data_IF_699789851865
#
_entry.id   IF_699789851865
#
_cell.length_a   1.000
_cell.length_b   1.000
_cell.length_c   1.000
_cell.angle_alpha   90.00
_cell.angle_beta   90.00
_cell.angle_gamma   90.00
#
_symmetry.space_group_name_H-M   'P 1'
#
loop_
_entity.id
_entity.type
_entity.pdbx_description
1 polymer ?
#
# COMPACT_ATOMS: atom_id res chain seq x y z
N UNK A 1 -4.88 22.08 40.78
CA UNK A 1 -4.64 22.34 39.18
C UNK A 1 -4.39 21.77 38.74
N UNK A 2 -3.21 20.51 38.82
CA UNK A 2 -2.54 19.40 38.49
C UNK A 2 -3.24 18.52 38.12
N UNK A 3 -3.10 17.79 39.23
CA UNK A 3 -4.37 16.79 39.44
C UNK A 3 -5.79 16.98 38.89
N UNK A 4 -6.70 17.82 38.60
CA UNK A 4 -7.76 18.81 38.62
C UNK A 4 -7.87 18.17 36.54
N UNK A 5 -6.51 18.90 36.08
CA UNK A 5 -5.95 18.61 34.64
C UNK A 5 -5.88 17.23 34.38
N UNK A 6 -4.94 16.08 35.08
CA UNK A 6 -4.90 15.52 34.74
C UNK A 6 -6.43 14.45 34.95
N UNK A 7 -6.99 14.51 35.78
CA UNK A 7 -8.53 14.03 36.04
C UNK A 7 -9.40 14.74 34.59
N UNK A 8 -9.35 15.78 34.18
CA UNK A 8 -9.90 16.34 33.53
C UNK A 8 -10.39 15.50 31.77
N UNK A 9 -11.86 15.21 31.65
CA UNK A 9 -11.99 14.12 30.76
C UNK A 9 -11.55 15.33 29.30
N UNK A 10 -11.16 14.28 27.93
CA UNK A 10 -10.99 15.09 26.92
C UNK A 10 -9.70 15.82 26.86
N UNK A 11 -8.77 16.06 28.21
CA UNK A 11 -7.40 16.46 27.91
C UNK A 11 -6.01 15.37 27.67
N UNK A 12 -5.98 14.95 26.74
CA UNK A 12 -4.56 14.12 26.55
C UNK A 12 -3.35 14.71 25.94
N UNK A 13 -3.23 16.14 26.06
CA UNK A 13 -2.07 16.48 26.15
C UNK A 13 -1.60 17.71 26.83
N UNK A 14 -0.69 17.81 27.26
CA UNK A 14 0.22 17.96 28.73
C UNK A 14 1.29 19.15 28.30
N UNK A 15 1.91 18.67 26.89
CA UNK A 15 3.12 19.70 26.74
C UNK A 15 2.74 21.20 27.30
N UNK A 16 2.20 21.80 26.93
CA UNK A 16 1.91 23.54 26.38
C UNK A 16 1.84 23.75 28.41
N UNK A 17 1.01 23.18 29.36
CA UNK A 17 1.33 23.13 30.41
C UNK A 17 2.31 22.94 31.17
N UNK A 18 3.61 21.79 30.58
CA UNK A 18 4.28 21.50 30.95
C UNK A 18 5.63 22.43 30.68
N UNK A 19 5.43 23.66 29.59
CA UNK A 19 6.18 24.47 29.40
C UNK A 19 6.34 25.85 29.89
N UNK A 20 4.51 25.81 30.59
CA UNK A 20 4.66 26.93 31.75
C UNK A 20 5.79 27.03 32.76
N UNK A 21 6.34 28.29 32.91
CA UNK A 21 7.26 28.60 33.58
C UNK A 21 6.60 28.29 35.27
N UNK A 22 5.40 28.89 35.46
CA UNK A 22 5.15 28.13 36.69
C UNK A 22 5.25 27.23 37.14
N UNK A 23 4.92 26.32 35.97
CA UNK A 23 5.38 25.09 36.24
C UNK A 23 6.75 24.21 36.22
N UNK A 24 7.25 24.89 35.79
CA UNK A 24 8.87 24.18 35.32
C UNK A 24 9.35 24.89 36.76
N UNK A 25 9.24 25.26 37.67
CA UNK A 25 9.82 26.04 38.87
C UNK A 25 9.42 24.69 40.10
N UNK A 26 8.05 24.11 40.12
CA UNK A 26 7.71 23.26 40.53
C UNK A 26 8.88 22.02 40.48
N UNK A 27 9.82 21.87 39.55
CA UNK A 27 10.79 20.51 39.16
C UNK A 27 11.67 20.61 40.10
N UNK A 28 11.95 21.97 40.87
CA UNK A 28 13.28 22.01 41.57
C UNK A 28 12.22 22.44 43.22
N UNK A 29 11.13 22.28 43.62
CA UNK A 29 10.91 22.69 44.47
C UNK A 29 10.01 21.51 45.16
N UNK A 30 9.54 21.49 46.79
CA UNK A 30 8.90 20.41 47.53
C UNK A 30 7.68 19.87 46.86
N UNK A 31 7.08 19.90 45.29
CA UNK A 31 6.31 19.54 44.43
C UNK A 31 6.62 18.71 43.09
N UNK A 32 8.46 18.59 43.51
CA UNK A 32 9.15 18.11 42.28
C UNK A 32 8.06 16.66 41.68
N UNK A 33 7.75 15.25 42.82
CA UNK A 33 6.87 14.47 42.59
C UNK A 33 5.65 14.77 41.53
N UNK A 34 4.89 15.85 42.28
CA UNK A 34 3.81 16.22 40.92
C UNK A 34 4.63 16.85 39.76
N UNK A 35 5.64 17.74 39.63
CA UNK A 35 5.91 17.60 37.98
C UNK A 35 6.61 16.30 37.19
N UNK A 36 6.96 15.21 38.34
CA UNK A 36 7.45 14.24 37.48
C UNK A 36 6.10 13.52 36.93
N UNK A 37 5.44 13.68 37.88
CA UNK A 37 3.78 13.16 37.33
C UNK A 37 3.38 13.31 36.35
N UNK A 38 3.27 14.09 36.09
CA UNK A 38 2.51 15.48 35.21
C UNK A 38 4.01 14.71 33.32
N UNK A 39 5.10 15.06 33.95
CA UNK A 39 5.73 14.47 32.95
C UNK A 39 5.59 13.17 32.34
N UNK A 40 5.02 11.89 33.21
CA UNK A 40 4.85 10.99 32.80
C UNK A 40 3.49 10.94 32.00
N UNK A 41 2.43 11.59 32.47
CA UNK A 41 1.50 12.13 31.32
C UNK A 41 1.59 12.19 29.90
N UNK A 42 2.75 13.41 29.97
CA UNK A 42 2.97 14.13 29.21
C UNK A 42 3.67 13.06 27.94
N UNK A 43 5.22 12.69 28.87
CA UNK A 43 6.02 11.28 27.64
C UNK A 43 6.02 9.91 28.37
N UNK A 44 5.65 9.74 29.62
CA UNK A 44 5.45 8.21 29.74
C UNK A 44 4.53 7.52 29.86
N UNK A 45 4.65 6.28 30.21
CA UNK A 45 3.74 5.20 30.16
C UNK A 45 3.26 4.74 31.67
N UNK A 46 2.22 3.36 31.99
CA UNK A 46 1.78 3.29 32.71
C UNK A 46 2.79 2.44 33.53
N UNK A 47 3.70 1.81 32.98
CA UNK A 47 4.83 0.90 33.33
C UNK A 47 6.00 2.38 34.03
N UNK A 48 6.13 2.96 33.60
CA UNK A 48 6.96 3.71 33.95
C UNK A 48 6.36 4.58 35.40
N UNK A 49 5.11 4.90 35.39
CA UNK A 49 3.94 5.23 36.51
C UNK A 49 4.69 3.98 37.81
N UNK A 50 4.49 2.87 37.74
CA UNK A 50 4.45 1.54 38.37
C UNK A 50 5.62 1.25 39.05
N UNK A 51 6.86 1.94 38.19
CA UNK A 51 7.94 2.02 38.44
C UNK A 51 8.76 2.74 39.46
N UNK A 52 8.00 4.15 39.30
CA UNK A 52 8.29 5.37 40.42
C UNK A 52 7.28 5.10 41.13
N UNK A 53 6.15 4.56 41.53
CA UNK A 53 5.35 4.67 42.27
C UNK A 53 5.24 5.09 43.76
N UNK A 54 6.55 4.77 44.05
CA UNK A 54 6.53 4.76 45.91
C UNK A 54 6.94 6.67 45.76
N UNK A 55 7.65 6.92 44.55
CA UNK A 55 8.39 8.26 45.11
C UNK A 55 7.41 9.44 44.41
N UNK A 56 5.77 8.89 43.39
CA UNK A 56 4.77 9.40 42.89
C UNK A 56 3.47 9.92 43.93
N UNK A 57 2.81 10.74 43.60
CA UNK A 57 1.33 11.00 44.32
C UNK A 57 0.31 10.30 44.03
N UNK A 58 -0.27 9.51 44.70
CA UNK A 58 -1.11 8.13 44.40
C UNK A 58 -2.00 9.10 43.55
N UNK A 59 -2.24 8.16 42.49
CA UNK A 59 -3.48 8.48 41.38
C UNK A 59 -4.92 7.88 41.65
N UNK A 60 -5.77 8.82 41.02
CA UNK A 60 -7.50 7.96 41.38
C UNK A 60 -7.12 7.04 40.23
N UNK A 61 -8.46 6.16 40.51
CA UNK A 61 -8.78 5.21 39.17
C UNK A 61 -8.88 5.98 37.67
N UNK A 62 -9.42 6.93 37.81
CA UNK A 62 -9.69 7.78 36.48
C UNK A 62 -8.55 8.52 35.78
N UNK A 63 -7.33 8.62 36.70
CA UNK A 63 -6.13 9.44 36.38
C UNK A 63 -5.43 8.09 35.86
N UNK A 64 -5.26 7.00 36.26
CA UNK A 64 -4.52 5.48 36.22
C UNK A 64 -5.40 5.09 34.77
N UNK A 65 -6.64 4.82 34.61
CA UNK A 65 -7.11 4.77 33.27
C UNK A 65 -6.56 5.90 32.12
N UNK A 66 -6.74 6.63 32.47
CA UNK A 66 -6.19 7.84 31.79
C UNK A 66 -4.67 7.98 31.26
N UNK A 67 -3.74 7.27 32.23
CA UNK A 67 -2.34 6.97 31.75
C UNK A 67 -2.46 5.86 30.69
N UNK A 68 -3.31 4.81 30.88
CA UNK A 68 -3.50 3.25 30.61
C UNK A 68 -4.02 4.06 28.97
N UNK A 69 -4.55 4.49 29.07
CA UNK A 69 -4.80 5.16 27.16
C UNK A 69 -3.97 5.74 26.83
N UNK A 70 -3.48 6.66 27.16
CA UNK A 70 -1.88 7.55 26.81
C UNK A 70 -0.73 6.31 26.42
N UNK A 71 -0.89 5.30 27.09
CA UNK A 71 0.00 4.32 27.00
C UNK A 71 -0.70 3.16 25.59
N UNK A 72 -1.73 2.90 25.70
CA UNK A 72 -2.02 2.19 24.19
C UNK A 72 -2.05 3.10 23.55
N UNK A 73 -2.20 4.66 23.50
CA UNK A 73 -2.16 5.63 22.22
C UNK A 73 -0.45 4.88 21.72
N UNK A 74 0.41 4.88 22.72
CA UNK A 74 2.16 5.24 22.69
C UNK A 74 2.54 3.51 21.77
N UNK A 75 1.46 3.18 22.66
CA UNK A 75 1.87 1.58 21.45
C UNK A 75 1.45 1.30 20.34
N UNK A 76 0.40 2.16 19.79
CA UNK A 76 -0.64 2.35 18.57
C UNK A 76 0.44 3.52 17.89
N UNK A 77 1.05 4.21 17.84
CA UNK A 77 2.08 4.65 17.43
C UNK A 77 2.99 3.87 16.63
N UNK A 78 3.64 2.99 17.46
CA UNK A 78 4.97 1.89 17.27
C UNK A 78 3.84 0.72 16.29
N UNK A 79 2.85 0.03 16.68
CA UNK A 79 2.27 -1.12 15.84
C UNK A 79 0.67 -0.78 15.94
N UNK A 80 0.30 -1.18 14.54
CA UNK A 80 -0.63 -1.32 14.07
C UNK A 80 -2.09 -2.31 14.68
N UNK A 81 -1.38 -4.06 15.02
CA UNK A 81 -2.05 -4.63 15.38
C UNK A 81 -1.73 -4.98 16.85
N UNK A 82 -1.97 -4.76 17.72
CA UNK A 82 -1.41 -4.96 19.26
C UNK A 82 -1.81 -6.17 19.76
N UNK A 83 -1.23 -6.97 20.28
CA UNK A 83 -1.55 -7.92 20.99
C UNK A 83 -2.16 -8.19 22.07
N UNK A 84 -3.15 -8.78 22.45
CA UNK A 84 -3.94 -8.24 23.89
C UNK A 84 -2.93 -8.99 25.22
N UNK A 85 -1.78 -9.63 24.73
CA UNK A 85 -0.86 -10.06 25.84
C UNK A 85 0.16 -9.17 25.96
N UNK A 86 0.45 -8.29 25.66
CA UNK A 86 1.15 -6.77 25.25
C UNK A 86 0.44 -6.18 26.10
N UNK A 87 -0.78 -5.51 25.63
CA UNK A 87 -1.61 -4.79 26.43
C UNK A 87 -1.76 -4.90 27.90
N UNK A 88 -2.18 -6.50 28.18
CA UNK A 88 -2.74 -6.78 29.64
C UNK A 88 -1.40 -6.40 30.59
N UNK A 89 0.08 -7.28 29.91
CA UNK A 89 1.14 -6.96 30.60
C UNK A 89 1.80 -5.48 30.74
N UNK A 90 1.68 -4.34 29.41
CA UNK A 90 2.11 -2.83 29.78
C UNK A 90 0.95 -2.30 30.36
N UNK A 91 0.04 -2.47 30.72
CA UNK A 91 -1.05 -2.03 31.28
C UNK A 91 -1.47 -2.39 32.83
N UNK A 92 -1.01 -3.89 33.11
CA UNK A 92 -1.00 -4.31 34.28
C UNK A 92 -2.71 -4.68 34.57
N UNK A 93 -3.15 -5.39 33.89
CA UNK A 93 -4.53 -5.63 33.93
C UNK A 93 -4.58 -7.05 33.90
N UNK A 94 -5.80 -7.61 34.95
CA UNK A 94 -6.03 -8.95 35.02
C UNK A 94 -6.48 -10.05 34.32
N UNK A 95 -7.58 -9.31 33.22
CA UNK A 95 -8.16 -9.89 32.25
C UNK A 95 -8.04 -9.32 31.25
N UNK A 96 -9.12 -9.64 30.03
CA UNK A 96 -9.25 -9.52 29.16
C UNK A 96 -10.62 -8.28 28.82
N UNK A 97 -11.19 -8.65 29.88
CA UNK A 97 -12.75 -8.05 29.90
C UNK A 97 -12.29 -6.26 30.59
N UNK A 98 -11.44 -6.26 31.45
CA UNK A 98 -10.98 -5.30 31.80
C UNK A 98 -10.24 -4.54 30.27
N UNK A 99 -9.73 -4.98 29.54
CA UNK A 99 -8.68 -4.73 28.96
C UNK A 99 -9.95 -3.95 27.58
N UNK A 100 -11.15 -4.49 27.27
CA UNK A 100 -11.79 -4.30 26.43
C UNK A 100 -12.74 -3.17 26.71
N UNK A 101 -12.85 -3.41 28.23
CA UNK A 101 -14.01 -1.86 28.54
C UNK A 101 -13.02 -0.65 28.45
N UNK A 102 -11.85 -0.91 28.83
CA UNK A 102 -10.87 0.56 28.86
C UNK A 102 -10.48 0.87 27.24
N UNK A 103 -10.19 -0.25 26.22
CA UNK A 103 -10.22 -0.27 25.03
C UNK A 103 -11.52 0.92 24.88
N UNK A 104 -12.66 0.10 25.12
CA UNK A 104 -13.60 0.60 24.57
C UNK A 104 -13.79 2.31 24.82
N UNK A 105 -13.82 2.51 26.75
CA UNK A 105 -13.70 3.95 27.07
C UNK A 105 -12.54 4.93 26.35
N UNK A 106 -11.50 4.70 25.95
CA UNK A 106 -10.54 5.20 25.21
C UNK A 106 -11.41 5.79 23.28
N UNK A 107 -12.02 4.37 22.89
CA UNK A 107 -12.73 4.87 21.92
C UNK A 107 -13.93 5.98 22.12
N UNK A 108 -14.92 5.98 23.31
CA UNK A 108 -15.62 6.76 23.74
C UNK A 108 -14.99 8.12 23.62
N UNK A 109 -13.86 8.47 24.33
CA UNK A 109 -13.15 9.65 24.82
C UNK A 109 -12.52 10.00 23.41
N UNK A 110 -12.65 9.33 22.20
CA UNK A 110 -12.14 9.97 20.99
C UNK A 110 -10.68 9.77 20.77
N UNK A 111 -9.84 9.29 21.39
CA UNK A 111 -8.49 8.57 21.91
C UNK A 111 -7.90 8.07 20.69
N UNK A 112 -8.71 7.00 20.39
CA UNK A 112 -8.25 5.83 19.81
C UNK A 112 -9.76 5.59 18.52
N UNK A 113 -9.32 4.89 17.42
CA UNK A 113 -9.94 4.41 16.61
C UNK A 113 -9.52 2.91 16.04
N UNK A 114 -10.22 2.02 16.35
CA UNK A 114 -10.22 0.80 15.63
C UNK A 114 -11.33 -0.26 16.09
N UNK A 115 -10.72 -1.86 16.20
CA UNK A 115 -11.33 -2.90 16.28
C UNK A 115 -10.86 -3.96 17.26
N UNK A 116 -11.87 -4.24 18.01
CA UNK A 116 -11.49 -5.74 18.72
C UNK A 116 -11.53 -6.92 18.03
N UNK A 117 -10.63 -7.64 18.16
CA UNK A 117 -10.50 -8.86 16.90
C UNK A 117 -10.22 -9.86 18.61
N UNK A 118 -11.17 -10.42 18.83
CA UNK A 118 -11.37 -11.31 20.23
C UNK A 118 -11.25 -12.78 19.84
N UNK A 119 -10.94 -13.21 18.54
CA UNK A 119 -10.77 -14.68 17.98
C UNK A 119 -8.99 -14.62 17.83
N UNK A 120 -8.17 -13.38 17.56
CA UNK A 120 -6.97 -13.32 17.11
C UNK A 120 -6.33 -12.74 18.44
N UNK A 121 -7.01 -12.14 19.28
CA UNK A 121 -6.87 -11.49 20.28
C UNK A 121 -5.73 -10.58 20.28
N UNK A 122 -6.48 -9.88 19.32
CA UNK A 122 -5.27 -8.92 18.91
C UNK A 122 -6.44 -7.02 18.96
N UNK A 123 -5.83 -6.41 19.28
CA UNK A 123 -6.45 -4.60 19.09
C UNK A 123 -5.68 -4.12 17.36
N UNK A 124 -6.79 -3.97 16.57
CA UNK A 124 -6.65 -3.28 15.63
C UNK A 124 -6.65 -1.60 15.43
N UNK A 125 -5.91 -0.75 15.53
CA UNK A 125 -6.13 0.97 15.63
C UNK A 125 -5.88 1.39 14.23
N UNK A 126 -6.71 2.13 13.72
CA UNK A 126 -6.72 2.34 12.83
C UNK A 126 -5.96 3.73 12.72
N UNK A 127 -6.99 4.47 14.22
CA UNK A 127 -6.31 5.92 14.15
C UNK A 127 -5.78 5.75 15.67
N UNK A 128 -4.96 6.65 16.01
CA UNK A 128 -4.85 6.89 17.38
C UNK A 128 -4.36 8.74 17.46
N UNK A 129 -4.62 9.42 18.63
CA UNK A 129 -4.68 10.82 18.79
C UNK A 129 -2.96 11.12 19.50
N UNK A 130 -2.48 12.04 18.35
CA UNK A 130 -1.29 12.37 19.01
C UNK A 130 -0.55 12.92 20.64
N UNK A 131 0.10 12.06 21.44
CA UNK A 131 0.53 12.48 22.43
C UNK A 131 1.73 13.85 22.41
N UNK A 132 1.72 14.20 23.56
CA UNK A 132 2.97 15.10 23.43
C UNK A 132 4.43 14.55 23.09
N UNK A 133 5.13 15.26 22.16
CA UNK A 133 6.48 15.05 21.71
C UNK A 133 7.91 15.65 22.14
N UNK A 134 8.59 15.00 22.44
CA UNK A 134 9.85 15.64 23.28
C UNK A 134 10.49 16.46 21.95
N UNK A 135 10.79 17.47 22.27
CA UNK A 135 11.97 18.25 21.42
C UNK A 135 13.01 17.55 20.68
N UNK A 136 13.70 16.37 21.29
CA UNK A 136 14.72 15.52 20.53
C UNK A 136 14.00 14.86 19.59
N UNK A 137 12.98 13.86 19.54
CA UNK A 137 12.10 13.26 18.92
C UNK A 137 11.80 13.56 17.33
N UNK A 138 11.56 15.26 17.48
CA UNK A 138 10.99 15.85 16.25
C UNK A 138 12.48 15.49 15.15
N UNK A 139 13.56 15.27 15.42
CA UNK A 139 14.44 14.76 14.46
C UNK A 139 13.76 13.65 13.89
N UNK A 140 13.61 12.49 14.55
CA UNK A 140 12.89 11.32 14.43
C UNK A 140 11.37 11.63 13.25
N UNK A 141 10.90 12.52 13.72
CA UNK A 141 9.45 12.74 12.73
C UNK A 141 9.84 13.15 11.52
N UNK A 142 10.87 14.08 11.45
CA UNK A 142 11.16 14.52 10.57
C UNK A 142 12.00 13.36 8.93
N UNK A 143 12.59 12.93 9.54
CA UNK A 143 13.20 11.08 8.95
C UNK A 143 12.31 10.83 8.78
N UNK A 144 11.48 9.97 9.59
CA UNK A 144 10.35 8.91 9.02
C UNK A 144 9.32 9.69 7.91
N UNK A 145 9.05 10.97 8.02
CA UNK A 145 8.27 11.61 6.59
C UNK A 145 9.14 11.98 5.36
N UNK A 146 10.51 12.08 5.75
CA UNK A 146 11.15 12.30 4.69
C UNK A 146 11.41 10.53 3.66
N UNK A 147 12.13 9.61 4.92
CA UNK A 147 11.53 8.43 4.51
C UNK A 147 10.58 7.80 3.14
N UNK A 148 9.10 8.37 3.89
CA UNK A 148 8.12 8.30 2.98
C UNK A 148 7.61 8.99 1.38
N UNK A 149 8.57 10.18 1.71
CA UNK A 149 8.84 10.88 0.67
C UNK A 149 9.38 10.32 -0.13
N UNK A 150 10.31 10.01 -0.09
CA UNK A 150 11.40 9.31 -0.77
C UNK A 150 10.71 7.83 -1.24
N UNK A 151 10.11 7.07 -0.41
CA UNK A 151 9.90 5.66 -0.87
C UNK A 151 8.74 6.29 -2.29
N UNK A 152 7.54 7.44 -1.80
CA UNK A 152 7.26 7.46 -2.97
C UNK A 152 7.65 8.44 -4.39
N UNK A 153 8.75 8.81 -4.42
CA UNK A 153 9.26 9.23 -5.55
C UNK A 153 9.68 8.30 -5.67
N UNK A 154 10.50 7.30 -5.07
CA UNK A 154 10.92 5.54 -6.05
C UNK A 154 9.96 5.21 -6.33
N UNK A 155 8.85 4.89 -6.35
CA UNK A 155 7.54 4.41 -6.63
C UNK A 155 6.93 4.99 -8.09
N UNK A 156 6.64 6.61 -8.09
CA UNK A 156 6.74 7.20 -9.11
C UNK A 156 7.53 7.13 -10.12
N UNK A 157 9.00 7.39 -9.77
CA UNK A 157 9.88 7.31 -10.84
C UNK A 157 9.95 6.28 -11.45
N UNK A 158 10.10 5.25 -10.67
CA UNK A 158 9.36 3.25 -11.36
C UNK A 158 8.56 3.64 -12.38
N UNK A 159 7.38 3.97 -11.84
CA UNK A 159 6.23 4.05 -12.95
C UNK A 159 6.60 4.72 -14.08
N UNK A 160 6.99 5.91 -13.93
CA UNK A 160 6.73 6.78 -15.38
C UNK A 160 7.87 6.10 -15.91
N UNK A 161 8.81 5.35 -15.52
CA UNK A 161 10.19 4.86 -16.41
C UNK A 161 9.55 3.43 -17.09
N UNK A 162 8.71 2.46 -16.49
CA UNK A 162 7.73 1.27 -17.04
C UNK A 162 6.98 1.93 -18.56
N UNK A 163 6.68 3.29 -17.73
CA UNK A 163 5.62 3.57 -19.08
C UNK A 163 6.49 3.74 -19.82
N UNK A 164 7.54 4.55 -19.69
CA UNK A 164 8.57 5.37 -20.89
C UNK A 164 9.01 4.09 -21.90
N UNK A 165 9.41 2.70 -21.17
CA UNK A 165 9.83 1.35 -21.42
C UNK A 165 8.43 0.81 -22.40
N UNK A 166 7.28 0.57 -21.89
CA UNK A 166 6.10 0.21 -22.77
C UNK A 166 5.99 0.93 -24.06
N UNK A 167 6.06 2.39 -23.52
CA UNK A 167 6.06 3.20 -24.98
C UNK A 167 6.75 2.80 -26.04
N UNK A 168 8.16 3.03 -25.92
CA UNK A 168 9.57 2.30 -26.49
C UNK A 168 8.90 1.19 -27.07
N UNK A 169 8.82 0.78 -26.79
CA UNK A 169 8.99 -1.25 -26.87
C UNK A 169 7.24 -1.07 -27.82
N UNK A 170 6.57 -0.44 -27.65
CA UNK A 170 5.20 -0.23 -28.74
C UNK A 170 5.85 0.24 -30.31
N UNK A 171 6.34 1.65 -29.87
CA UNK A 171 7.15 2.24 -31.04
C UNK A 171 7.78 1.38 -31.78
N UNK A 172 8.71 0.56 -31.21
CA UNK A 172 10.10 -0.27 -31.85
C UNK A 172 9.07 -1.64 -32.46
N UNK A 173 7.93 -1.93 -32.02
CA UNK A 173 7.16 -3.16 -32.41
C UNK A 173 6.01 -2.68 -33.84
N UNK A 174 6.33 -1.27 -33.74
CA UNK A 174 5.07 -0.86 -35.09
C UNK A 174 5.70 -0.36 -36.03
N UNK A 175 7.63 0.27 -35.87
CA UNK A 175 8.69 0.63 -36.78
C UNK A 175 8.57 -0.97 -37.81
N UNK A 176 9.28 -1.97 -36.69
CA UNK A 176 9.71 -3.52 -37.66
C UNK A 176 8.29 -3.64 -38.15
N UNK A 177 7.18 -3.78 -37.84
CA UNK A 177 5.98 -4.08 -38.42
C UNK A 177 5.81 -3.45 -39.87
N UNK A 178 5.70 -1.77 -39.85
CA UNK A 178 5.90 -1.36 -41.30
C UNK A 178 6.88 -1.67 -42.01
N UNK A 179 7.99 -1.87 -41.35
CA UNK A 179 9.44 -2.53 -42.35
C UNK A 179 8.73 -3.38 -42.92
N UNK A 180 8.67 -5.16 -42.07
CA UNK A 180 7.78 -5.85 -42.70
C UNK A 180 6.68 -5.89 -43.73
N UNK A 181 5.53 -5.10 -43.76
CA UNK A 181 4.89 -4.43 -44.26
C UNK A 181 5.38 -3.87 -45.60
N UNK A 182 6.24 -3.48 -45.46
CA UNK A 182 6.82 -2.60 -46.60
C UNK A 182 7.87 -3.55 -47.76
N UNK A 183 8.85 -4.67 -47.36
CA UNK A 183 9.20 -5.90 -47.95
C UNK A 183 8.52 -6.25 -47.98
N UNK A 184 7.62 -6.92 -47.58
CA UNK A 184 6.53 -7.92 -48.65
C UNK A 184 5.59 -7.18 -49.51
N UNK A 185 5.57 -5.74 -49.38
CA UNK A 185 5.22 -4.95 -51.10
C UNK A 185 6.07 -4.99 -51.65
N UNK A 186 7.70 -4.56 -51.15
CA UNK A 186 8.65 -4.97 -52.56
C UNK A 186 8.65 -6.45 -53.11
N UNK A 187 9.13 -7.25 -52.35
CA UNK A 187 8.85 -8.66 -52.69
C UNK A 187 8.03 -8.75 -53.58
N UNK A 188 6.47 -8.53 -53.47
CA UNK A 188 5.18 -8.89 -54.04
C UNK A 188 5.56 -7.75 -55.47
N UNK A 189 6.16 -6.72 -55.94
CA UNK A 189 5.96 -5.60 -56.72
C UNK A 189 7.32 -6.76 -57.69
N UNK A 190 8.32 -7.13 -56.95
CA UNK A 190 9.49 -7.44 -57.74
C UNK A 190 8.90 -9.41 -58.24
N UNK A 191 8.25 -9.92 -57.78
CA UNK A 191 7.60 -10.86 -58.04
C UNK A 191 6.51 -10.87 -59.31
N UNK A 192 5.42 -10.08 -59.59
CA UNK A 192 4.80 -9.79 -60.38
C UNK A 192 5.90 -8.94 -61.76
N UNK A 193 6.27 -8.03 -61.78
CA UNK A 193 7.39 -8.33 -62.61
C UNK A 193 8.24 -8.94 -63.53
N UNK A 194 8.68 -10.09 -62.36
CA UNK A 194 9.48 -11.24 -63.10
C UNK A 194 8.58 -12.13 -63.66
N UNK A 195 7.99 -11.93 -63.08
CA UNK A 195 6.87 -12.74 -63.96
C UNK A 195 6.14 -12.58 -65.04
N UNK A 196 6.09 -11.25 -65.14
CA UNK A 196 5.41 -10.74 -66.40
C UNK A 196 6.52 -10.37 -67.19
N UNK A 197 7.61 -10.25 -67.03
CA UNK A 197 9.02 -10.74 -67.86
C UNK A 197 9.18 -12.22 -68.58
N UNK A 198 8.73 -12.85 -67.64
CA UNK A 198 9.11 -14.42 -68.13
C UNK A 198 7.71 -14.72 -68.96
N UNK A 199 6.51 -14.16 -68.58
CA UNK A 199 5.51 -14.26 -69.91
C UNK A 199 5.58 -13.33 -71.00
N UNK A 200 6.42 -12.64 -71.02
CA UNK A 200 6.70 -11.52 -72.22
C UNK A 200 8.18 -12.72 -73.08
N UNK A 201 8.99 -13.09 -72.16
CA UNK A 201 9.88 -13.88 -72.97
C UNK A 201 9.02 -14.90 -73.66
N UNK A 202 8.47 -15.44 -73.30
CA UNK A 202 7.40 -16.92 -73.90
C UNK A 202 6.59 -16.16 -74.90
N UNK A 203 6.69 -14.94 -75.00
CA UNK A 203 5.45 -14.91 -76.13
C UNK A 203 6.08 -14.00 -77.74
N UNK A 204 7.24 -15.09 -77.87
CA UNK A 204 7.93 -14.60 -79.01
C UNK A 204 8.82 -16.10 -79.77
N UNK A 205 7.15 -16.97 -80.05
CA UNK A 205 7.13 -18.05 -80.57
C UNK A 205 5.53 -18.67 -81.14
N UNK A 206 5.99 -18.32 -82.49
CA UNK A 206 4.10 -19.07 -82.65
C UNK A 206 4.33 -21.02 -83.08
N UNK A 207 3.83 -21.65 -83.01
CA UNK A 207 3.30 -23.14 -83.36
C UNK A 207 4.39 -23.98 -83.18
N UNK A 208 3.55 -25.01 -82.82
CA UNK A 208 4.02 -26.66 -83.05
C UNK A 208 4.84 -27.08 -82.09
N UNK A 209 4.78 -28.35 -81.01
CA UNK A 209 4.58 -29.60 -81.98
C UNK A 209 4.00 -30.32 -80.38
N UNK A 210 3.10 -31.34 -80.34
CA UNK A 210 2.65 -32.37 -79.54
C UNK A 210 3.36 -33.17 -79.01
N UNK A 211 3.12 -34.28 -78.57
CA UNK A 211 3.14 -36.11 -78.45
C UNK A 211 4.84 -36.26 -77.09
N UNK A 212 4.35 -37.04 -76.11
CA UNK A 212 3.27 -37.71 -75.31
C UNK A 212 3.99 -38.57 -74.37
N UNK A 213 3.46 -39.38 -73.58
CA UNK A 213 3.71 -40.45 -72.37
C UNK A 213 4.39 -40.50 -71.47
N UNK A 214 3.01 -40.29 -69.96
CA UNK A 214 3.19 -42.05 -69.56
C UNK A 214 2.31 -42.00 -68.09
N UNK A 215 1.29 -42.31 -68.38
CA UNK A 215 0.38 -42.61 -66.67
C UNK A 215 1.49 -44.15 -66.37
N UNK A 216 1.45 -44.30 -64.90
CA UNK A 216 0.70 -45.06 -64.17
C UNK A 216 0.12 -45.10 -63.31
N UNK A 217 -1.37 -45.62 -62.81
CA UNK A 217 -2.43 -45.32 -61.55
C UNK A 217 -1.62 -46.51 -60.43
N UNK A 218 -2.52 -46.98 -59.78
CA UNK A 218 -3.27 -46.49 -58.51
C UNK A 218 -2.44 -47.29 -57.25
N UNK A 219 -2.94 -46.84 -55.98
CA UNK A 219 -2.72 -47.23 -54.55
C UNK A 219 -3.27 -46.94 -53.84
N UNK A 220 -4.69 -47.01 -52.89
CA UNK A 220 -4.58 -47.21 -51.68
C UNK A 220 -4.16 -46.42 -50.55
N UNK A 221 -5.12 -45.85 -49.87
CA UNK A 221 -5.72 -46.63 -48.74
C UNK A 221 -7.09 -45.20 -48.14
N UNK A 222 -7.76 -46.54 -47.29
CA UNK A 222 -8.82 -45.54 -46.91
C UNK A 222 -9.02 -44.80 -45.68
N UNK A 223 -9.94 -44.01 -44.85
CA UNK A 223 -10.58 -43.65 -43.47
C UNK A 223 -10.21 -42.66 -42.80
N UNK A 224 -10.78 -41.79 -42.49
CA UNK A 224 -12.28 -41.76 -42.23
C UNK A 224 -12.63 -40.28 -41.56
N UNK A 225 -13.77 -39.51 -42.36
CA UNK A 225 -13.92 -38.17 -41.26
C UNK A 225 -15.13 -38.86 -39.98
N UNK A 226 -15.02 -37.94 -38.51
CA UNK A 226 -16.02 -38.17 -37.74
C UNK A 226 -15.43 -37.27 -36.66
N UNK A 227 -16.31 -35.65 -37.55
CA UNK A 227 -17.41 -35.27 -36.27
C UNK A 227 -17.43 -35.33 -34.97
N UNK A 228 -17.53 -34.35 -34.13
CA UNK A 228 -18.11 -33.36 -33.20
C UNK A 228 -17.11 -32.72 -32.04
N UNK A 229 -18.06 -31.65 -31.55
CA UNK A 229 -18.87 -31.04 -31.37
C UNK A 229 -18.70 -29.83 -30.62
N UNK A 230 -18.92 -28.51 -31.47
CA UNK A 230 -19.50 -27.48 -30.48
C UNK A 230 -19.17 -26.48 -29.89
N UNK A 231 -19.44 -24.95 -30.18
CA UNK A 231 -19.94 -24.41 -29.68
C UNK A 231 -18.85 -23.45 -29.03
N UNK A 232 -18.56 -21.85 -29.59
CA UNK A 232 -19.32 -20.36 -29.88
C UNK A 232 -19.97 -19.82 -29.75
N UNK A 233 -19.39 -18.95 -29.04
CA UNK A 233 -19.82 -17.37 -28.94
C UNK A 233 -19.71 -16.77 -27.54
N UNK A 234 -18.84 -15.58 -27.66
CA UNK A 234 -18.91 -14.73 -28.76
C UNK A 234 -18.52 -13.12 -28.32
N UNK A 235 -18.37 -12.63 -29.21
CA UNK A 235 -18.69 -11.16 -29.20
C UNK A 235 -17.52 -10.47 -28.38
N UNK A 236 -16.55 -9.19 -29.59
CA UNK A 236 -15.77 -7.97 -29.64
C UNK A 236 -16.53 -7.09 -29.05
N UNK A 237 -16.25 -6.23 -28.67
CA UNK A 237 -16.49 -4.68 -28.17
C UNK A 237 -15.54 -3.96 -28.19
N UNK A 238 -15.22 -3.42 -29.54
CA UNK A 238 -13.73 -2.02 -29.22
C UNK A 238 -14.62 -0.68 -29.43
N UNK A 239 -13.74 0.16 -28.60
CA UNK A 239 -14.17 1.66 -28.42
C UNK A 239 -13.25 2.63 -27.55
N UNK A 240 -12.09 2.90 -28.97
CA UNK A 240 -11.65 4.08 -27.60
C UNK A 240 -12.75 5.41 -27.96
N UNK A 241 -12.57 6.55 -27.32
CA UNK A 241 -13.34 7.54 -27.51
C UNK A 241 -11.93 8.71 -26.63
N UNK A 242 -12.06 9.44 -26.89
CA UNK A 242 -11.06 10.89 -26.62
C UNK A 242 -11.19 11.98 -26.78
N UNK A 243 -11.52 13.22 -25.23
CA UNK A 243 -11.47 14.36 -25.47
C UNK A 243 -10.70 15.09 -24.23
N UNK A 244 -9.97 16.00 -24.03
CA UNK A 244 -10.03 16.94 -23.00
C UNK A 244 -10.88 18.18 -23.32
N UNK A 245 -10.65 18.89 -22.67
CA UNK A 245 -11.08 20.12 -22.38
C UNK A 245 -12.22 20.93 -21.72
N UNK A 246 -12.93 21.52 -20.88
CA UNK A 246 -12.11 22.89 -20.74
C UNK A 246 -12.04 23.40 -19.17
#
# INVERSE_FOLDING_TARGET
>A
LIHQVLEAPGIYVFGELLDMPAVRELADSEFSPVFRLLTIFAYGTYADYLAEAANLPPLTEAQKNKLRHLSVVTLAAKIKCIPYSVLLEQLQLKNVRQLEDLVIEAVYADVLRGSLDQRNQRLEVDYSIGRDIRREELSTITRTLQEWCQGCEVVLSGIEEQVSRANQHKEQQLALKQQIESEVANLKKTIKVTTAAAAAATSQDPEQHLTELREPAPGTNQRQASKKTSKAKGLRGSAKIWSKSN
#
